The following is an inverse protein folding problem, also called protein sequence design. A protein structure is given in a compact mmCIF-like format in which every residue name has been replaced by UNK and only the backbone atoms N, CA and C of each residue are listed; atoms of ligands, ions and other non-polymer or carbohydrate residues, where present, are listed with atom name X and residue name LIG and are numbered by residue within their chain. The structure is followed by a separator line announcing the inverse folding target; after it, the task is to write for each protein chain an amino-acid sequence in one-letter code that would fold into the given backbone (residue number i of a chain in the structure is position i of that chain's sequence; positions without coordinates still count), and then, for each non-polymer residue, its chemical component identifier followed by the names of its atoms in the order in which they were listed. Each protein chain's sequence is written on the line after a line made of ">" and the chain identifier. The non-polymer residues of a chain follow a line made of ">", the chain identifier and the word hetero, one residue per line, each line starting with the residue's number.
data_IF_750678892045
#
_entry.id   IF_750678892045
#
_cell.length_a   1.000
_cell.length_b   1.000
_cell.length_c   1.000
_cell.angle_alpha   90.00
_cell.angle_beta   90.00
_cell.angle_gamma   90.00
#
_symmetry.space_group_name_H-M   'P 1'
#
loop_
_entity.id
_entity.type
_entity.pdbx_description
1 polymer ?
#
# COMPACT_ATOMS: atom_id res chain seq x y z
N UNK A 1 -24.01 -19.64 -5.19
CA UNK A 1 -22.95 -20.55 -5.11
C UNK A 1 -22.09 -20.44 -3.64
N UNK A 2 -21.31 -21.60 -3.02
CA UNK A 2 -20.97 -21.13 -1.80
C UNK A 2 -19.08 -20.95 -2.54
N UNK A 3 -18.82 -19.68 -2.40
CA UNK A 3 -17.40 -19.57 -2.94
C UNK A 3 -16.48 -20.20 -2.05
N UNK A 4 -15.61 -21.38 -2.78
CA UNK A 4 -14.72 -21.92 -1.94
C UNK A 4 -13.43 -21.45 -1.77
N UNK A 5 -12.38 -21.58 -1.03
CA UNK A 5 -11.22 -20.60 -1.51
C UNK A 5 -10.37 -21.18 -1.79
N UNK A 6 -9.36 -20.44 -2.59
CA UNK A 6 -8.65 -20.95 -3.67
C UNK A 6 -7.54 -22.13 -3.21
N UNK A 7 -7.27 -23.36 -3.67
CA UNK A 7 -6.39 -24.51 -3.81
C UNK A 7 -6.02 -24.72 -5.04
N UNK A 8 -4.72 -24.42 -4.93
CA UNK A 8 -4.03 -24.52 -5.84
C UNK A 8 -3.96 -26.02 -6.34
N UNK A 9 -4.30 -26.91 -5.97
CA UNK A 9 -4.08 -28.69 -5.52
C UNK A 9 -5.24 -29.20 -6.58
N UNK A 10 -6.05 -28.66 -6.04
CA UNK A 10 -7.61 -28.50 -5.95
C UNK A 10 -8.63 -27.16 -6.33
N UNK A 11 -8.67 -27.08 -7.95
CA UNK A 11 -9.61 -25.94 -8.18
C UNK A 11 -10.30 -26.78 -9.59
N UNK A 12 -11.50 -25.96 -9.89
CA UNK A 12 -12.21 -25.96 -10.53
C UNK A 12 -12.20 -25.43 -11.86
N UNK A 13 -11.60 -25.96 -13.16
CA UNK A 13 -11.61 -25.45 -14.08
C UNK A 13 -12.22 -24.36 -14.89
N UNK A 14 -11.21 -23.25 -15.44
CA UNK A 14 -12.41 -21.98 -15.97
C UNK A 14 -12.66 -22.05 -17.49
N UNK A 15 -13.65 -21.40 -17.69
CA UNK A 15 -13.71 -20.77 -19.35
C UNK A 15 -13.52 -20.14 -19.85
N UNK A 16 -12.45 -20.31 -20.95
CA UNK A 16 -11.58 -19.40 -21.74
C UNK A 16 -12.19 -18.11 -22.25
N UNK A 17 -13.43 -17.74 -21.67
CA UNK A 17 -14.01 -16.74 -23.01
C UNK A 17 -13.80 -15.36 -21.79
N UNK A 18 -13.15 -14.51 -22.74
CA UNK A 18 -12.02 -13.41 -23.18
C UNK A 18 -13.58 -12.33 -22.37
N UNK A 19 -13.30 -11.45 -21.45
CA UNK A 19 -14.05 -10.21 -21.24
C UNK A 19 -13.94 -9.12 -22.87
N UNK A 20 -15.65 -9.46 -23.38
CA UNK A 20 -15.92 -8.26 -24.54
C UNK A 20 -16.17 -6.93 -23.34
N UNK A 21 -15.45 -5.99 -24.05
CA UNK A 21 -15.71 -4.34 -23.48
C UNK A 21 -14.32 -3.83 -24.20
N UNK A 22 -14.26 -2.37 -23.26
CA UNK A 22 -13.23 -1.40 -23.46
C UNK A 22 -12.05 -1.59 -22.55
N UNK A 23 -11.90 -2.33 -21.69
CA UNK A 23 -11.19 -2.65 -20.85
C UNK A 23 -10.46 -3.69 -20.81
N UNK A 24 -11.27 -4.84 -21.12
CA UNK A 24 -10.96 -6.00 -21.69
C UNK A 24 -9.77 -5.72 -23.35
N UNK A 25 -10.34 -5.00 -23.89
CA UNK A 25 -9.23 -4.79 -24.49
C UNK A 25 -8.36 -3.44 -24.91
N UNK A 26 -7.70 -3.56 -23.19
CA UNK A 26 -7.16 -2.57 -22.82
C UNK A 26 -6.13 -3.14 -22.65
N UNK A 27 -6.81 -4.50 -21.67
CA UNK A 27 -6.16 -5.44 -20.35
C UNK A 27 -5.12 -6.77 -21.62
N UNK A 28 -6.28 -6.92 -22.64
CA UNK A 28 -5.51 -7.51 -23.94
C UNK A 28 -3.76 -7.09 -24.27
N UNK A 29 -3.81 -5.60 -23.97
CA UNK A 29 -2.30 -4.76 -24.45
C UNK A 29 -1.45 -4.95 -23.20
N UNK A 30 -2.20 -5.44 -22.20
CA UNK A 30 -1.25 -5.72 -21.02
C UNK A 30 -0.24 -7.02 -21.16
N UNK A 31 0.77 -7.22 -20.34
CA UNK A 31 1.53 -8.46 -19.88
C UNK A 31 0.05 -9.26 -19.30
N UNK A 32 -0.08 -10.05 -19.56
CA UNK A 32 -0.84 -11.19 -18.52
C UNK A 32 0.27 -11.81 -17.76
N UNK A 33 0.16 -12.08 -16.25
CA UNK A 33 1.05 -13.09 -15.50
C UNK A 33 0.27 -14.67 -15.36
N UNK A 34 0.58 -15.60 -15.56
CA UNK A 34 -0.55 -17.03 -15.14
C UNK A 34 -0.39 -17.29 -13.73
N UNK A 35 -1.91 -17.95 -14.04
CA UNK A 35 -1.56 -18.73 -12.21
C UNK A 35 -0.40 -19.61 -12.00
N UNK A 36 0.49 -19.63 -11.12
CA UNK A 36 1.32 -20.77 -10.92
C UNK A 36 1.20 -21.68 -9.40
N UNK A 37 2.29 -22.36 -9.37
CA UNK A 37 2.35 -22.78 -7.63
C UNK A 37 3.31 -21.79 -7.22
N UNK A 38 2.62 -20.80 -6.04
CA UNK A 38 3.76 -20.02 -5.74
C UNK A 38 4.93 -20.71 -5.14
N UNK A 39 5.91 -19.91 -5.45
CA UNK A 39 7.44 -20.03 -4.80
C UNK A 39 7.00 -19.24 -3.37
N UNK A 40 8.33 -19.44 -2.65
CA UNK A 40 8.79 -18.56 -1.37
C UNK A 40 9.14 -17.30 -1.70
N UNK A 41 9.14 -17.07 -2.90
CA UNK A 41 10.25 -15.55 -3.62
C UNK A 41 8.41 -14.61 -3.01
N UNK A 42 9.18 -13.57 -2.34
CA UNK A 42 8.83 -12.11 -1.81
C UNK A 42 9.30 -10.80 -2.86
N UNK A 43 7.94 -9.89 -2.59
CA UNK A 43 8.28 -8.66 -3.75
C UNK A 43 9.46 -8.10 -2.28
N UNK A 44 10.72 -7.56 -2.48
CA UNK A 44 11.19 -6.96 -1.96
C UNK A 44 10.93 -5.43 -1.49
N UNK A 45 10.29 -4.99 -2.62
CA UNK A 45 10.02 -3.69 -3.23
C UNK A 45 8.65 -3.51 -1.93
N UNK A 46 7.72 -4.49 -2.04
CA UNK A 46 6.49 -4.49 -1.03
C UNK A 46 6.66 -4.24 0.32
N UNK A 47 7.70 -4.96 1.02
CA UNK A 47 7.72 -4.73 2.40
C UNK A 47 8.90 -4.15 2.76
N UNK A 48 9.96 -3.76 1.64
CA UNK A 48 11.46 -2.86 2.86
C UNK A 48 10.64 -1.72 3.41
N UNK A 49 10.06 -0.70 2.69
CA UNK A 49 9.35 0.32 3.59
C UNK A 49 8.84 0.41 4.95
N UNK A 50 8.85 -0.76 5.69
CA UNK A 50 8.28 -0.79 6.82
C UNK A 50 9.26 -2.23 7.46
N UNK A 51 10.19 -1.20 8.11
CA UNK A 51 11.34 -1.88 8.95
C UNK A 51 10.90 -2.34 10.27
N UNK A 52 11.75 -3.25 11.41
CA UNK A 52 10.68 -2.93 12.64
C UNK A 52 10.85 -1.98 13.61
N UNK A 53 11.65 -1.14 12.95
CA UNK A 53 11.15 0.29 14.54
C UNK A 53 9.87 1.01 13.89
N UNK A 54 9.28 0.73 12.66
CA UNK A 54 8.05 1.12 12.07
C UNK A 54 7.05 0.76 12.28
N UNK A 55 7.11 -0.56 12.84
CA UNK A 55 6.12 -1.44 13.72
C UNK A 55 6.04 -1.49 14.62
N UNK A 56 6.89 -1.92 15.31
CA UNK A 56 6.94 -1.30 17.15
C UNK A 56 6.13 0.17 17.03
N UNK A 57 6.62 1.19 16.53
CA UNK A 57 5.83 2.31 16.69
C UNK A 57 4.26 2.01 16.21
N UNK A 58 3.84 1.40 15.16
CA UNK A 58 2.92 1.53 14.51
C UNK A 58 2.02 0.59 15.92
N UNK A 59 2.31 -0.34 16.37
CA UNK A 59 1.63 -0.98 17.36
C UNK A 59 1.46 -0.49 18.65
N UNK A 60 2.66 0.55 19.34
CA UNK A 60 2.53 1.41 20.56
C UNK A 60 1.27 2.04 19.95
N UNK A 61 0.81 3.21 18.70
CA UNK A 61 0.24 3.80 18.84
C UNK A 61 -0.99 3.59 18.42
N UNK A 62 -1.15 1.76 18.22
CA UNK A 62 -2.68 1.02 18.06
C UNK A 62 -3.11 1.45 16.97
N UNK A 63 -2.43 1.84 16.24
CA UNK A 63 -3.01 2.33 14.98
C UNK A 63 -3.17 1.27 14.24
N UNK A 64 -4.76 0.98 13.80
CA UNK A 64 -5.57 -0.05 13.03
C UNK A 64 -4.95 -1.11 12.56
N UNK A 65 -5.33 -2.49 13.42
CA UNK A 65 -4.61 -4.19 12.82
C UNK A 65 -3.58 -4.55 11.31
N UNK A 66 -2.68 -4.67 11.18
CA UNK A 66 -2.14 -4.94 9.82
C UNK A 66 -3.15 -5.22 9.48
N UNK A 67 -2.74 -4.41 7.80
CA UNK A 67 -3.34 -4.78 6.62
C UNK A 67 -3.51 -6.41 5.74
N UNK A 68 -2.66 -6.74 6.41
CA UNK A 68 -2.87 -8.45 6.07
C UNK A 68 -2.86 -9.35 7.08
N UNK A 69 -3.79 -10.00 7.27
CA UNK A 69 -4.22 -10.98 8.01
C UNK A 69 -4.08 -12.38 8.04
N UNK A 70 -4.74 -13.43 8.26
CA UNK A 70 -4.84 -14.65 8.55
C UNK A 70 -6.03 -15.25 7.54
N UNK A 71 -6.71 -14.02 7.68
CA UNK A 71 -8.24 -14.36 6.50
C UNK A 71 -8.45 -13.15 5.78
N UNK A 72 -7.97 -12.11 5.46
CA UNK A 72 -7.62 -10.73 4.67
C UNK A 72 -6.72 -9.72 4.62
N UNK A 73 -6.60 -9.65 3.42
CA UNK A 73 -5.71 -8.58 3.01
C UNK A 73 -6.47 -7.16 2.63
N UNK A 74 -6.19 -6.24 3.37
CA UNK A 74 -7.50 -5.28 3.24
C UNK A 74 -6.69 -4.10 2.86
N UNK A 75 -6.49 -3.44 1.67
CA UNK A 75 -5.91 -2.11 1.34
C UNK A 75 -6.91 -0.80 1.73
N UNK A 76 -6.38 0.13 2.62
CA UNK A 76 -7.38 1.51 2.07
C UNK A 76 -6.19 2.60 1.17
N UNK A 77 -7.27 3.59 0.91
CA UNK A 77 -6.27 4.84 0.01
C UNK A 77 -6.68 5.85 1.04
N UNK A 78 -5.91 7.06 0.66
CA UNK A 78 -6.58 8.39 1.31
C UNK A 78 -7.26 9.00 0.27
N UNK A 79 -8.42 9.52 1.01
CA UNK A 79 -9.23 10.18 0.07
C UNK A 79 -8.23 11.75 -0.11
N UNK A 80 -8.95 11.89 -1.76
CA UNK A 80 -8.10 12.87 -2.25
C UNK A 80 -8.02 14.40 -1.47
N UNK A 81 -9.19 14.65 -0.67
CA UNK A 81 -9.14 15.46 0.26
C UNK A 81 -7.85 15.46 1.33
N UNK A 82 -7.99 14.42 1.82
CA UNK A 82 -6.71 13.89 3.05
C UNK A 82 -5.66 13.94 2.21
N UNK A 83 -5.05 13.75 0.89
CA UNK A 83 -4.14 14.31 0.36
C UNK A 83 -3.77 15.59 0.28
N UNK A 84 -4.73 16.65 -0.07
CA UNK A 84 -4.86 18.12 -0.65
C UNK A 84 -4.60 18.10 1.26
N UNK A 85 -5.38 18.36 1.78
CA UNK A 85 -5.35 18.50 3.30
C UNK A 85 -3.48 18.40 3.75
N UNK A 86 -3.15 16.68 3.59
CA UNK A 86 -1.84 16.97 4.43
C UNK A 86 -0.58 17.68 3.19
N UNK A 87 -0.90 18.10 2.04
CA UNK A 87 0.56 18.52 1.26
C UNK A 87 0.11 20.16 1.74
N UNK A 88 -1.36 20.89 2.22
CA UNK A 88 -1.84 21.88 2.25
C UNK A 88 -0.67 22.16 3.56
N UNK A 89 -0.92 21.38 4.68
CA UNK A 89 -0.41 21.60 6.22
C UNK A 89 1.17 21.50 5.92
N UNK A 90 1.84 20.26 4.65
CA UNK A 90 2.92 20.78 4.78
C UNK A 90 3.69 21.61 4.11
N UNK A 91 2.87 22.24 3.13
CA UNK A 91 3.26 23.63 2.75
C UNK A 91 3.46 24.65 3.91
N UNK A 92 2.10 24.82 4.87
CA UNK A 92 2.52 25.92 5.92
C UNK A 92 3.16 25.33 6.72
N UNK A 93 3.86 24.09 7.15
CA UNK A 93 4.79 23.80 8.05
C UNK A 93 5.82 24.98 7.30
N UNK A 94 6.61 24.10 6.27
CA UNK A 94 7.79 24.75 5.39
C UNK A 94 8.04 26.64 5.50
N UNK A 95 6.49 26.85 5.19
CA UNK A 95 5.99 28.59 4.93
C UNK A 95 6.92 28.98 6.86
N UNK A 96 5.61 28.53 8.06
CA UNK A 96 5.61 28.67 8.87
C UNK A 96 7.30 28.75 9.25
N UNK A 97 7.83 27.60 9.17
CA UNK A 97 9.49 27.41 9.53
C UNK A 97 10.33 27.96 8.89
N UNK A 98 10.15 28.60 7.42
CA UNK A 98 11.25 29.72 6.90
C UNK A 98 10.79 30.77 7.03
N UNK A 99 9.42 31.33 6.96
CA UNK A 99 8.99 33.00 7.49
C UNK A 99 8.87 33.82 8.75
N UNK A 100 8.33 32.91 9.22
CA UNK A 100 7.99 33.18 10.72
C UNK A 100 9.25 33.44 11.93
N UNK A 101 10.91 32.61 11.71
CA UNK A 101 11.55 33.54 12.44
C UNK A 101 12.36 34.40 11.74
N UNK A 102 12.48 34.35 10.02
CA UNK A 102 13.50 35.57 9.61
C UNK A 102 12.03 36.55 9.17
N UNK A 103 10.75 36.86 9.69
CA UNK A 103 10.45 38.04 10.04
C UNK A 103 10.18 38.68 11.47
N UNK A 104 10.48 38.02 12.26
CA UNK A 104 10.31 38.20 13.90
C UNK A 104 12.43 38.73 13.71
N UNK A 105 13.43 38.12 13.33
CA UNK A 105 14.60 38.79 13.21
C UNK A 105 14.38 40.12 12.55
N UNK A 106 13.92 39.86 11.39
CA UNK A 106 13.92 41.61 10.59
C UNK A 106 13.35 42.57 11.69
N UNK A 107 11.88 42.24 12.52
CA UNK A 107 11.54 43.04 13.22
C UNK A 107 12.60 43.47 14.36
N UNK A 108 13.02 42.34 14.68
CA UNK A 108 14.11 42.81 16.04
C UNK A 108 15.19 43.73 15.47
N UNK A 109 15.80 43.40 14.43
CA UNK A 109 17.07 44.31 13.36
C UNK A 109 16.27 45.24 13.49
N UNK A 110 15.59 45.66 12.61
CA UNK A 110 14.45 46.71 12.76
C UNK A 110 14.97 48.11 13.89
N UNK A 111 14.32 47.07 15.27
CA UNK A 111 13.80 47.84 16.15
C UNK A 111 15.17 48.04 17.21
N UNK A 112 16.44 47.26 16.74
CA UNK A 112 17.39 47.22 17.74
C UNK A 112 18.79 48.36 16.47
N UNK A 113 18.23 48.53 15.26
CA UNK A 113 19.22 49.14 14.35
C UNK A 113 18.12 50.58 13.64
N UNK A 114 17.46 50.37 13.51
CA UNK A 114 16.14 51.56 12.12
C UNK A 114 15.46 52.29 13.43
N UNK A 115 15.73 53.44 12.74
CA UNK A 115 14.72 54.77 13.18
C UNK A 115 13.25 54.38 13.31
N UNK A 116 12.56 54.90 13.87
CA UNK A 116 11.26 54.92 14.57
C UNK A 116 10.87 53.96 15.32
N UNK A 117 11.88 53.18 15.92
CA UNK A 117 11.48 52.73 17.03
C UNK A 117 10.47 51.20 17.26
N UNK A 118 9.38 51.29 18.50
CA UNK A 118 7.91 50.12 18.09
C UNK A 118 6.70 50.77 18.00
N UNK A 119 6.81 52.46 17.95
CA UNK A 119 5.61 52.98 17.62
C UNK A 119 5.37 52.71 15.62
N UNK A 120 6.48 52.62 15.09
CA UNK A 120 6.47 52.69 13.47
C UNK A 120 6.54 51.14 13.21
N UNK A 121 6.34 50.47 14.25
CA UNK A 121 6.66 49.03 13.80
C UNK A 121 5.39 48.02 14.19
N UNK A 122 4.77 48.35 15.26
CA UNK A 122 3.95 47.85 15.83
C UNK A 122 2.41 47.62 14.91
N UNK A 123 2.32 48.32 13.96
CA UNK A 123 1.13 47.87 13.15
C UNK A 123 1.70 46.95 12.04
N UNK A 124 3.00 46.84 11.64
CA UNK A 124 2.92 45.46 10.83
C UNK A 124 3.42 44.67 11.62
N UNK A 125 3.66 44.53 12.48
CA UNK A 125 3.83 43.23 13.58
C UNK A 125 2.18 43.04 13.88
N UNK A 126 1.67 43.42 14.70
CA UNK A 126 -0.02 43.11 14.77
C UNK A 126 -0.70 42.70 12.84
N UNK A 127 -0.33 43.26 12.13
CA UNK A 127 -1.16 43.14 10.16
C UNK A 127 -0.26 41.47 10.03
N UNK A 128 0.94 41.59 10.16
CA UNK A 128 1.51 40.39 10.05
C UNK A 128 1.16 39.21 11.06
N UNK A 129 1.37 38.93 11.96
CA UNK A 129 1.31 37.77 13.18
C UNK A 129 -0.36 37.56 13.17
N UNK A 130 -1.53 38.62 13.31
CA UNK A 130 -2.91 38.60 13.18
C UNK A 130 -3.63 37.58 12.04
N UNK A 131 -3.11 38.40 10.53
CA UNK A 131 -3.50 38.24 9.20
C UNK A 131 -2.72 36.69 8.71
N UNK A 132 -1.43 36.70 8.82
CA UNK A 132 -0.90 35.55 8.31
C UNK A 132 -0.55 34.82 9.11
N UNK A 133 0.55 34.68 10.33
CA UNK A 133 1.13 33.77 10.96
C UNK A 133 -0.40 33.27 11.57
N UNK A 134 -0.91 33.78 12.09
CA UNK A 134 -2.07 33.09 13.36
C UNK A 134 -3.05 32.16 12.27
N UNK A 135 -3.56 32.86 11.36
CA UNK A 135 -4.22 31.72 10.32
C UNK A 135 -3.72 30.42 10.06
N UNK A 136 -2.18 30.76 9.75
CA UNK A 136 -1.72 29.44 9.29
C UNK A 136 -1.26 28.54 10.13
N UNK A 137 -1.39 29.02 11.80
CA UNK A 137 -0.73 28.34 12.65
C UNK A 137 -2.13 27.12 12.89
N UNK A 138 -3.14 27.95 12.51
CA UNK A 138 -3.98 26.49 13.23
C UNK A 138 -3.92 25.61 12.49
N UNK A 139 -4.20 25.26 10.78
CA UNK A 139 -3.92 23.84 10.45
C UNK A 139 -3.09 23.27 10.47
N UNK A 140 -1.64 24.38 10.97
CA UNK A 140 -0.79 23.32 11.33
C UNK A 140 -0.67 22.86 12.98
N UNK A 141 -0.96 23.37 13.47
CA UNK A 141 -1.42 22.86 15.55
C UNK A 141 -2.71 21.97 14.75
N UNK A 142 -3.96 21.99 13.77
CA UNK A 142 -4.37 20.83 13.98
C UNK A 142 -4.00 19.57 13.27
N UNK A 143 -3.17 19.68 12.44
CA UNK A 143 -2.21 18.65 12.02
C UNK A 143 -1.21 17.96 12.56
N UNK A 144 -0.82 18.30 13.53
CA UNK A 144 0.06 18.06 14.59
C UNK A 144 -1.05 17.25 15.78
N UNK A 145 -1.92 17.86 16.12
CA UNK A 145 -2.69 17.35 17.10
C UNK A 145 -3.27 16.15 16.79
N UNK A 146 -3.97 15.97 15.41
CA UNK A 146 -4.31 14.78 14.32
C UNK A 146 -3.40 13.91 14.74
N UNK A 147 -2.00 14.06 14.07
CA UNK A 147 -1.02 12.98 13.96
C UNK A 147 -0.70 12.26 15.31
N UNK A 148 -0.85 13.18 16.57
CA UNK A 148 -0.40 12.19 17.64
C UNK A 148 -1.79 11.82 18.55
N UNK A 149 -3.09 11.68 17.89
CA UNK A 149 -4.30 11.00 18.27
C UNK A 149 -5.06 11.71 19.18
N UNK A 150 -4.10 13.25 19.18
CA UNK A 150 -5.49 14.07 20.50
C UNK A 150 -6.38 14.97 19.95
N UNK A 151 -6.97 14.59 18.39
CA UNK A 151 -7.92 15.18 18.35
C UNK A 151 -8.19 14.12 16.70
N UNK A 152 -9.74 14.51 16.54
CA UNK A 152 -10.27 14.09 15.07
C UNK A 152 -10.42 14.11 13.79
N UNK A 153 -10.13 13.35 13.09
CA UNK A 153 -9.57 13.96 11.54
C UNK A 153 -11.39 13.34 11.17
N UNK A 154 -11.59 14.62 10.31
CA UNK A 154 -12.97 15.15 9.86
C UNK A 154 -13.34 13.74 8.59
N UNK A 155 -14.60 13.51 8.52
CA UNK A 155 -15.19 12.09 8.06
C UNK A 155 -14.91 12.36 6.84
N UNK A 156 -14.61 13.27 5.88
CA UNK A 156 -14.68 13.60 4.38
C UNK A 156 -12.74 13.53 4.43
N UNK A 157 -11.83 13.56 5.59
CA UNK A 157 -10.58 13.03 5.41
C UNK A 157 -10.37 11.88 5.81
N UNK A 158 -10.96 11.21 5.83
CA UNK A 158 -10.45 9.77 6.60
C UNK A 158 -10.24 8.98 5.15
N UNK A 159 -9.46 7.88 5.84
CA UNK A 159 -9.06 6.92 4.19
C UNK A 159 -10.32 5.85 4.05
N UNK A 160 -10.48 5.59 2.63
CA UNK A 160 -11.38 4.90 2.03
C UNK A 160 -10.94 3.86 1.58
N UNK A 161 -11.70 2.65 1.87
CA UNK A 161 -11.28 1.69 1.92
C UNK A 161 -11.16 1.64 -0.24
N UNK A 162 -10.34 0.44 -0.67
CA UNK A 162 -10.27 0.09 -1.51
C UNK A 162 -10.08 -0.86 -2.36
N UNK A 163 -9.48 -2.14 -1.81
CA UNK A 163 -10.11 -3.38 -2.32
C UNK A 163 -9.99 -4.13 -0.79
N UNK A 164 -10.31 -5.51 -1.03
CA UNK A 164 -10.36 -6.58 -0.22
C UNK A 164 -10.10 -8.07 -0.68
N UNK A 165 -8.97 -8.92 -0.48
CA UNK A 165 -8.47 -10.10 -1.03
C UNK A 165 -8.89 -11.27 0.42
N UNK A 166 -9.97 -11.60 0.18
CA UNK A 166 -10.27 -12.75 1.36
C UNK A 166 -9.99 -14.19 1.12
N UNK A 167 -8.43 -14.62 2.29
CA UNK A 167 -8.47 -16.14 1.74
C UNK A 167 -9.13 -16.85 1.89
N UNK A 168 -9.93 -16.97 3.29
CA UNK A 168 -10.54 -18.08 3.42
C UNK A 168 -11.92 -17.94 2.80
N UNK A 169 -12.24 -17.76 2.34
CA UNK A 169 -13.59 -17.39 1.02
C UNK A 169 -13.22 -17.39 -0.27
N UNK A 170 -11.57 -16.99 -0.65
CA UNK A 170 -11.24 -17.89 -1.96
C UNK A 170 -11.68 -15.75 -2.79
N UNK A 171 -12.10 -14.77 -2.20
CA UNK A 171 -13.12 -13.53 -3.04
C UNK A 171 -12.22 -12.50 -2.84
N UNK A 172 -12.23 -11.57 -3.92
CA UNK A 172 -11.61 -10.33 -4.19
C UNK A 172 -12.97 -9.21 -4.49
N UNK A 173 -13.03 -8.61 -3.45
CA UNK A 173 -13.89 -7.05 -3.49
C UNK A 173 -13.02 -5.92 -4.11
N UNK A 174 -13.76 -5.13 -4.54
CA UNK A 174 -13.57 -4.42 -4.97
C UNK A 174 -14.39 -2.69 -4.54
N UNK A 175 -13.87 -2.10 -3.68
CA UNK A 175 -15.06 -0.46 -3.50
C UNK A 175 -15.18 0.31 -4.27
N UNK A 176 -16.50 1.64 -4.64
CA UNK A 176 -16.18 2.72 -4.73
C UNK A 176 -15.68 3.51 -3.70
N UNK A 177 -15.70 5.04 -4.22
CA UNK A 177 -15.15 6.10 -3.07
C UNK A 177 -16.35 6.48 -2.52
N UNK A 178 -17.42 6.18 -2.26
CA UNK A 178 -18.22 6.07 -1.48
C UNK A 178 -18.10 5.34 -0.21
N UNK A 179 -17.77 4.25 -0.23
CA UNK A 179 -17.19 2.79 0.71
C UNK A 179 -18.17 1.49 -0.07
N UNK A 180 -19.00 1.91 -0.74
CA UNK A 180 -20.24 0.74 -1.11
C UNK A 180 -19.33 -0.37 -2.08
N UNK A 181 -19.91 -1.45 -2.15
CA UNK A 181 -18.77 -2.71 -2.59
C UNK A 181 -19.15 -2.27 -4.09
N UNK A 182 -18.35 -2.21 -4.99
CA UNK A 182 -18.09 -1.94 -6.96
C UNK A 182 -18.65 -3.49 -7.11
N UNK A 183 -18.12 -4.64 -6.67
CA UNK A 183 -18.28 -6.03 -7.12
C UNK A 183 -17.47 -6.90 -6.34
N UNK A 184 -17.73 -8.29 -5.72
CA UNK A 184 -17.53 -9.28 -5.37
C UNK A 184 -17.45 -10.58 -6.19
N UNK A 185 -16.13 -11.24 -6.43
CA UNK A 185 -15.84 -12.33 -7.28
C UNK A 185 -15.14 -13.51 -6.59
N UNK A 186 -14.84 -14.45 -6.79
CA UNK A 186 -14.05 -15.48 -7.03
C UNK A 186 -12.56 -15.41 -7.58
N UNK A 187 -11.68 -15.85 -6.58
CA UNK A 187 -10.67 -15.07 -6.69
C UNK A 187 -9.71 -15.57 -8.28
N UNK A 188 -10.14 -16.91 -8.88
CA UNK A 188 -9.71 -17.42 -9.67
C UNK A 188 -10.48 -17.19 -11.05
N UNK A 189 -11.47 -15.98 -11.30
CA UNK A 189 -11.96 -15.77 -12.43
C UNK A 189 -11.28 -14.65 -12.86
N UNK A 190 -10.34 -13.99 -11.75
CA UNK A 190 -9.23 -12.58 -11.91
C UNK A 190 -7.97 -12.78 -13.05
N UNK A 191 -8.31 -11.62 -13.97
CA UNK A 191 -6.55 -12.41 -15.01
C UNK A 191 -5.22 -10.88 -14.04
N UNK A 192 -4.38 -11.32 -13.65
CA UNK A 192 -3.83 -10.44 -13.18
C UNK A 192 -2.77 -10.09 -15.03
N UNK A 193 -2.60 -8.94 -14.68
CA UNK A 193 -2.30 -8.01 -16.24
C UNK A 193 -1.57 -6.34 -15.54
N UNK A 194 -0.05 -6.68 -16.38
CA UNK A 194 0.93 -5.69 -15.97
C UNK A 194 0.45 -4.91 -17.68
N UNK A 195 0.05 -3.56 -16.65
CA UNK A 195 0.25 -2.78 -17.63
C UNK A 195 0.92 -1.44 -17.93
N UNK A 196 1.46 -1.39 -19.36
CA UNK A 196 3.03 -0.27 -19.51
C UNK A 196 1.88 1.16 -19.82
N UNK A 197 2.07 2.43 -19.17
CA UNK A 197 1.60 3.72 -20.15
C UNK A 197 2.81 4.24 -19.68
N UNK A 198 3.03 4.99 -21.01
CA UNK A 198 4.03 6.43 -20.75
C UNK A 198 3.41 7.38 -19.79
N UNK A 199 4.33 8.34 -19.39
CA UNK A 199 4.52 9.23 -18.74
C UNK A 199 4.59 10.33 -19.41
N UNK A 200 4.33 11.62 -19.11
CA UNK A 200 4.36 12.64 -19.89
C UNK A 200 5.55 13.49 -19.77
N UNK A 201 6.69 12.72 -19.05
CA UNK A 201 8.09 12.90 -19.20
C UNK A 201 9.02 11.48 -19.65
N UNK A 202 7.58 10.58 -20.75
CA UNK A 202 9.05 10.03 -21.37
C UNK A 202 9.18 8.48 -20.62
N UNK A 203 8.77 8.30 -19.30
CA UNK A 203 8.95 7.18 -18.43
C UNK A 203 7.92 6.20 -18.60
N UNK A 204 8.24 5.13 -18.62
CA UNK A 204 6.90 3.91 -18.45
C UNK A 204 6.49 4.12 -17.12
N UNK A 205 5.25 4.38 -16.44
CA UNK A 205 4.91 3.41 -15.94
C UNK A 205 4.42 2.34 -15.59
N UNK A 206 4.36 1.21 -14.48
CA UNK A 206 3.94 0.19 -14.62
C UNK A 206 2.82 -0.07 -13.67
N UNK A 207 1.78 -0.76 -14.16
CA UNK A 207 0.25 -0.60 -13.31
C UNK A 207 -0.39 -2.01 -13.28
N UNK A 208 0.34 -2.89 -11.88
CA UNK A 208 -0.19 -4.16 -12.20
C UNK A 208 -1.68 -4.15 -11.45
N UNK A 209 -2.92 -4.71 -12.07
CA UNK A 209 -4.29 -4.54 -11.97
C UNK A 209 -5.00 -6.18 -12.02
N UNK A 210 -6.04 -6.48 -11.14
CA UNK A 210 -6.76 -7.82 -11.39
C UNK A 210 -7.76 -6.94 -11.81
N UNK A 211 -8.10 -7.88 -13.09
CA UNK A 211 -9.37 -7.71 -14.25
C UNK A 211 -10.31 -9.09 -13.66
N UNK A 212 -11.22 -9.04 -13.83
CA UNK A 212 -12.70 -9.89 -13.46
C UNK A 212 -12.48 -10.45 -15.12
N UNK A 213 -12.37 -11.90 -15.26
CA UNK A 213 -12.54 -12.11 -16.68
C UNK A 213 -13.68 -12.13 -17.45
N UNK A 214 -14.89 -12.54 -17.04
CA UNK A 214 -16.22 -12.59 -17.52
C UNK A 214 -17.39 -11.73 -17.63
N UNK A 215 -17.21 -10.51 -16.31
CA UNK A 215 -17.49 -9.14 -16.24
C UNK A 215 -17.04 -8.01 -16.95
N UNK A 216 -17.39 -7.19 -17.93
CA UNK A 216 -17.27 -5.70 -18.39
C UNK A 216 -17.39 -4.83 -17.28
N UNK A 217 -16.44 -4.87 -16.45
CA UNK A 217 -16.19 -3.59 -15.54
C UNK A 217 -14.81 -2.75 -16.05
N UNK A 218 -15.62 -1.76 -16.01
CA UNK A 218 -14.78 -0.41 -16.12
C UNK A 218 -13.47 -0.49 -15.58
N UNK A 219 -13.30 -0.82 -14.36
CA UNK A 219 -12.01 -0.65 -13.00
C UNK A 219 -12.00 -1.98 -13.20
N UNK A 220 -10.30 -2.31 -12.76
CA UNK A 220 -9.85 -3.39 -12.78
C UNK A 220 -9.33 -2.93 -10.56
N UNK A 221 -8.93 -4.02 -10.15
CA UNK A 221 -8.38 -4.15 -8.51
C UNK A 221 -7.07 -3.90 -8.88
N UNK A 222 -6.05 -2.18 -8.07
CA UNK A 222 -5.52 -1.81 -8.40
C UNK A 222 -3.88 -2.60 -7.55
N UNK A 223 -3.69 -4.03 -7.74
CA UNK A 223 -2.61 -4.29 -6.82
C UNK A 223 -1.27 -3.62 -6.90
N UNK A 224 -0.93 -2.81 -7.95
CA UNK A 224 0.40 -2.36 -8.05
C UNK A 224 0.49 -1.04 -6.74
N UNK A 225 -0.71 -0.61 -6.07
CA UNK A 225 -0.53 -0.16 -4.78
C UNK A 225 -0.13 -0.44 -3.20
N UNK A 226 0.58 -2.31 -3.52
CA UNK A 226 0.68 -2.41 -2.42
C UNK A 226 2.22 -2.78 -2.87
N UNK A 227 3.14 -1.84 -3.97
CA UNK A 227 4.32 -1.82 -3.75
C UNK A 227 4.57 -0.39 -4.88
N UNK A 228 5.57 0.04 -4.30
CA UNK A 228 6.12 1.05 -4.73
C UNK A 228 6.41 1.71 -5.98
N UNK A 229 6.22 2.71 -6.80
CA UNK A 229 6.49 3.48 -7.93
C UNK A 229 7.24 3.12 -8.49
N UNK A 230 7.02 2.46 -9.75
CA UNK A 230 8.63 2.88 -10.77
C UNK A 230 9.67 1.43 -10.42
N UNK A 231 9.42 0.02 -9.82
CA UNK A 231 9.58 -1.17 -9.71
C UNK A 231 10.21 -1.99 -10.66
N UNK A 232 11.27 -2.68 -10.54
CA UNK A 232 11.09 -3.66 -11.70
C UNK A 232 10.29 -4.62 -12.19
N UNK A 233 10.34 -4.79 -13.45
CA UNK A 233 9.12 -5.69 -14.10
C UNK A 233 8.77 -7.16 -12.97
N UNK A 234 10.24 -7.54 -12.13
CA UNK A 234 10.75 -8.71 -11.64
C UNK A 234 9.67 -8.35 -10.37
N UNK A 235 9.93 -7.69 -9.59
CA UNK A 235 9.19 -7.07 -8.32
C UNK A 235 7.58 -7.30 -8.50
N UNK A 236 7.02 -6.58 -9.86
CA UNK A 236 5.98 -7.01 -10.13
C UNK A 236 5.58 -8.63 -10.13
N UNK A 237 6.45 -9.63 -10.69
CA UNK A 237 6.26 -10.80 -11.02
C UNK A 237 6.25 -11.79 -9.16
N UNK A 238 7.16 -11.18 -8.11
CA UNK A 238 7.11 -11.61 -7.41
C UNK A 238 5.63 -11.10 -6.53
N UNK A 239 5.22 -9.68 -6.82
CA UNK A 239 4.18 -9.26 -5.78
C UNK A 239 3.22 -10.61 -6.34
N UNK A 240 2.73 -10.23 -7.70
CA UNK A 240 1.88 -11.55 -7.96
C UNK A 240 2.19 -13.00 -7.18
N UNK A 241 3.14 -13.34 -6.86
CA UNK A 241 3.78 -14.60 -6.62
C UNK A 241 3.20 -14.57 -5.11
N UNK A 242 3.61 -13.08 -4.39
CA UNK A 242 3.71 -13.56 -3.00
C UNK A 242 1.53 -13.41 -2.62
N UNK A 243 0.89 -12.94 -3.77
CA UNK A 243 -0.73 -12.49 -3.48
C UNK A 243 -1.31 -14.06 -3.91
N UNK A 244 -0.57 -14.97 -4.86
CA UNK A 244 -0.94 -16.27 -5.04
C UNK A 244 -0.91 -17.23 -3.94
N UNK A 245 0.29 -16.89 -3.10
CA UNK A 245 0.86 -17.43 -2.54
C UNK A 245 -0.33 -17.55 -0.59
N UNK A 246 -0.69 -16.11 -0.85
CA UNK A 246 -1.67 -15.67 0.45
C UNK A 246 -2.22 -15.98 0.14
N UNK A 247 -3.29 -16.06 -1.27
CA UNK A 247 -4.68 -16.48 -1.64
C UNK A 247 -4.80 -18.14 -1.38
N UNK A 248 -3.83 -18.75 -1.49
CA UNK A 248 -4.17 -19.96 -1.75
C UNK A 248 -3.77 -21.49 -0.51
N UNK A 249 -5.24 -21.71 -0.12
CA UNK A 249 -5.01 -22.11 1.11
C UNK A 249 -4.18 -23.42 1.05
N UNK A 250 -4.06 -23.99 0.18
CA UNK A 250 -2.90 -25.38 0.14
C UNK A 250 -1.74 -24.97 0.80
N UNK A 251 -1.57 -23.55 0.49
CA UNK A 251 0.23 -23.42 0.49
C UNK A 251 0.12 -22.45 2.57
N UNK A 252 1.36 -22.65 3.04
CA UNK A 252 1.45 -21.25 3.85
C UNK A 252 1.62 -20.26 3.44
N UNK A 253 1.35 -19.27 3.63
CA UNK A 253 1.36 -17.76 4.09
C UNK A 253 3.10 -17.44 3.65
N UNK A 254 3.00 -16.08 2.73
CA UNK A 254 4.26 -15.87 2.94
C UNK A 254 4.87 -15.34 3.56
N UNK A 255 6.53 -15.14 4.00
CA UNK A 255 6.80 -14.98 5.11
C UNK A 255 7.57 -13.65 4.64
N UNK A 256 6.79 -12.72 5.29
CA UNK A 256 6.86 -11.63 5.55
C UNK A 256 6.46 -10.60 6.74
N UNK A 257 7.12 -9.64 7.57
CA UNK A 257 6.92 -9.22 8.62
C UNK A 257 5.47 -9.14 9.21
N UNK A 258 4.61 -8.21 7.84
CA UNK A 258 2.96 -8.16 8.66
C UNK A 258 2.18 -9.27 9.01
N UNK A 259 2.50 -10.75 8.12
CA UNK A 259 2.27 -11.84 8.39
C UNK A 259 2.45 -12.61 10.06
N UNK A 260 3.69 -12.17 9.76
CA UNK A 260 3.95 -12.73 10.81
C UNK A 260 3.14 -13.53 12.63
N UNK A 261 2.49 -12.38 12.54
CA UNK A 261 1.69 -12.52 14.04
C UNK A 261 0.53 -13.81 13.40
N UNK A 262 0.07 -13.84 12.22
CA UNK A 262 -1.26 -14.47 11.81
C UNK A 262 -0.56 -15.92 11.56
N UNK A 263 0.79 -16.13 11.25
CA UNK A 263 1.23 -17.19 10.62
C UNK A 263 1.03 -18.33 11.52
N UNK A 264 0.63 -18.30 13.32
CA UNK A 264 0.76 -19.89 14.10
C UNK A 264 -0.80 -19.86 14.20
N UNK A 265 -1.67 -18.66 13.23
CA UNK A 265 -3.56 -19.49 13.27
C UNK A 265 -3.59 -19.61 12.47
N UNK A 266 -3.11 -19.63 11.03
CA UNK A 266 -3.27 -20.70 9.64
C UNK A 266 -2.60 -21.75 9.94
N UNK A 267 -3.09 -22.94 10.00
CA UNK A 267 -2.69 -24.38 10.83
C UNK A 267 -1.85 -24.48 9.41
N UNK A 268 -1.87 -24.44 8.00
CA UNK A 268 -0.29 -24.96 7.13
C UNK A 268 0.32 -24.25 7.09
N UNK A 269 0.60 -23.19 7.57
CA UNK A 269 1.65 -22.12 7.96
C UNK A 269 2.43 -22.54 9.33
N UNK A 270 1.76 -22.95 10.06
CA UNK A 270 1.68 -23.25 11.31
C UNK A 270 2.68 -24.78 11.19
N UNK A 271 1.77 -25.98 10.33
CA UNK A 271 2.94 -26.66 10.61
C UNK A 271 4.11 -26.77 9.59
N UNK A 272 4.39 -25.98 8.93
CA UNK A 272 5.30 -25.95 7.50
C UNK A 272 6.44 -24.91 8.93
N UNK A 273 6.04 -24.02 9.34
CA UNK A 273 7.11 -23.16 10.21
C UNK A 273 7.35 -24.15 11.26
N UNK A 274 7.17 -25.09 11.63
CA UNK A 274 7.49 -26.36 12.39
C UNK A 274 8.70 -27.50 12.01
N UNK A 275 8.10 -27.54 10.83
CA UNK A 275 8.56 -28.38 10.06
C UNK A 275 10.02 -27.66 9.76
N UNK A 276 10.43 -26.64 9.54
CA UNK A 276 11.74 -25.96 8.84
C UNK A 276 12.17 -24.90 10.20
N UNK A 277 11.56 -25.12 11.36
CA UNK A 277 12.14 -24.35 12.78
C UNK A 277 12.12 -23.04 12.94
N UNK A 278 11.17 -22.36 12.06
CA UNK A 278 10.81 -20.85 11.83
C UNK A 278 10.72 -20.52 13.28
N UNK A 279 11.81 -19.14 13.59
CA UNK A 279 11.69 -18.55 14.61
C UNK A 279 10.26 -17.87 14.91
N UNK A 280 9.47 -17.68 15.67
CA UNK A 280 8.40 -16.62 15.62
C UNK A 280 8.53 -15.59 15.68
N UNK A 281 9.08 -14.81 16.30
CA UNK A 281 9.82 -13.64 16.30
C UNK A 281 10.85 -13.09 14.90
N UNK A 282 10.94 -13.93 13.68
CA UNK A 282 12.11 -13.81 13.39
C UNK A 282 12.16 -12.45 12.43
N UNK A 283 11.34 -11.71 11.92
CA UNK A 283 11.76 -10.55 11.15
C UNK A 283 11.27 -9.12 12.41
N UNK A 284 11.15 -9.67 13.43
CA UNK A 284 10.73 -8.02 14.48
C UNK A 284 11.66 -8.13 15.96
N UNK A 285 12.51 -9.18 15.82
CA UNK A 285 13.59 -9.46 16.35
C UNK A 285 15.03 -8.52 15.92
N UNK A 286 14.86 -8.54 14.61
CA UNK A 286 16.23 -7.89 13.65
C UNK A 286 16.04 -6.16 13.55
N UNK A 287 17.17 -5.61 14.16
CA UNK A 287 17.33 -4.64 13.79
C UNK A 287 16.94 -3.70 12.79
N UNK A 288 17.15 -2.22 12.15
CA UNK A 288 16.35 -2.06 10.99
C UNK A 288 17.56 -1.82 9.77
N UNK A 289 18.80 -2.05 10.19
CA UNK A 289 20.06 -2.28 9.61
C UNK A 289 20.00 -3.83 9.13
N UNK A 290 19.76 -4.82 10.36
CA UNK A 290 19.82 -6.37 10.00
C UNK A 290 18.58 -6.68 9.16
N UNK A 291 17.47 -5.45 9.41
CA UNK A 291 16.30 -6.34 8.26
C UNK A 291 16.97 -5.69 7.02
N UNK A 292 17.19 -4.43 6.61
CA UNK A 292 17.94 -4.31 5.14
C UNK A 292 18.54 -4.97 4.69
N UNK A 293 19.24 -5.12 5.30
CA UNK A 293 20.86 -6.18 4.95
C UNK A 293 20.22 -7.74 4.98
N UNK A 294 19.25 -8.14 5.50
CA UNK A 294 18.47 -9.43 5.20
C UNK A 294 17.68 -9.16 4.11
N UNK A 295 16.86 -8.21 3.90
CA UNK A 295 15.94 -7.78 2.19
C UNK A 295 16.87 -8.03 1.27
N UNK A 296 17.93 -7.33 1.17
CA UNK A 296 18.83 -7.44 0.18
C UNK A 296 19.70 -7.97 -0.04
N UNK A 297 19.85 -8.91 0.94
CA UNK A 297 20.08 -10.90 0.39
C UNK A 297 19.32 -11.18 -0.05
N UNK A 298 18.07 -11.28 0.17
CA UNK A 298 16.92 -12.49 -0.04
C UNK A 298 16.49 -11.71 -1.68
N UNK A 299 17.09 -10.27 -1.92
CA UNK A 299 16.96 -9.59 -3.36
C UNK A 299 17.98 -10.27 -4.05
N UNK A 300 19.40 -10.07 -3.92
CA UNK A 300 20.21 -10.94 -4.39
C UNK A 300 19.84 -12.69 -4.75
N UNK A 301 19.61 -12.95 -3.77
CA UNK A 301 18.80 -14.52 -4.34
C UNK A 301 18.20 -14.81 -4.96
N UNK A 302 16.79 -13.96 -4.96
CA UNK A 302 15.91 -13.71 -6.41
C UNK A 302 16.00 -13.31 -7.49
N UNK A 303 17.03 -12.73 -7.40
CA UNK A 303 17.33 -12.52 -8.95
C UNK A 303 18.08 -13.48 -9.93
N UNK A 304 19.02 -14.41 -9.06
CA UNK A 304 19.48 -15.59 -9.67
C UNK A 304 18.26 -16.79 -9.48
N UNK A 305 17.59 -16.55 -9.70
CA UNK A 305 16.13 -17.68 -9.53
C UNK A 305 15.07 -17.38 -10.32
N UNK A 306 14.43 -18.34 -10.75
CA UNK A 306 12.77 -17.42 -11.89
C UNK A 306 12.25 -17.37 -10.31
N UNK A 307 11.54 -16.44 -10.94
CA UNK A 307 10.15 -14.93 -10.62
C UNK A 307 9.04 -15.95 -10.53
N UNK A 308 8.76 -17.00 -11.19
CA UNK A 308 7.55 -18.00 -11.05
C UNK A 308 8.10 -19.52 -10.94
N UNK A 309 7.14 -20.06 -9.92
CA UNK A 309 6.84 -21.65 -9.87
C UNK A 309 6.26 -22.58 -11.23
N UNK A 310 6.28 -23.41 -10.90
CA UNK A 310 5.47 -24.19 -12.06
C UNK A 310 3.73 -23.39 -12.30
N UNK A 311 3.91 -22.76 -13.47
CA UNK A 311 2.78 -22.54 -14.07
C UNK A 311 1.16 -23.67 -14.34
N UNK A 312 0.46 -22.63 -13.82
CA UNK A 312 -1.15 -24.21 -13.16
C UNK A 312 -2.31 -23.66 -14.53
N UNK A 313 -2.00 -24.41 -15.50
CA UNK A 313 -3.28 -24.40 -16.44
C UNK A 313 -4.82 -24.54 -15.81
N UNK A 314 -5.50 -23.22 -15.83
CA UNK A 314 -6.57 -22.95 -15.11
C UNK A 314 -7.55 -23.20 -15.89
N UNK A 315 -7.49 -23.28 -17.56
CA UNK A 315 -8.53 -23.41 -18.40
C UNK A 315 -8.93 -25.06 -18.82
N UNK A 316 -10.17 -25.08 -18.83
CA UNK A 316 -10.68 -26.62 -19.43
C UNK A 316 -10.05 -26.59 -20.82
N UNK A 317 -9.56 -27.59 -21.14
CA UNK A 317 -9.02 -28.03 -22.59
C UNK A 317 -10.61 -27.77 -23.85
N UNK A 318 -10.01 -27.02 -25.00
CA UNK A 318 -11.36 -26.99 -25.55
C UNK A 318 -12.32 -28.25 -25.90
#
# INVERSE_FOLDING_TARGET
>A
MFNKPFNSSSFELQSKRLPNGLVGKLLSKGKVFPFAIATETISTAAVKDFPPSAMRKAEKDKIKPLFWNEEELFQESFSMWSQIYFMFSALVRVFLFLFLPLFYILLFVGLAFGEGGWDERKQDFYDVTLYIFIPLLIPYLHYKLVSQGYFFLAPFLRSKPLFRLNRTEGTVTLYKDNGEVNFTHPFIEFDCVLMSSPTAQGHLNYVLTLAHRYNNYSVGVPLHTLIGSNQMVAEYHRLWNMIQRYMDVSQPMPDIMVLEPSRSRDAITEAHDKCIKRPTRYWRDMSDEEFSETIEKIRQEQEENPSFGHVLNIFKDD
#
